data_IF_836043190884
#
_entry.id   IF_836043190884
#
_cell.length_a   1.000
_cell.length_b   1.000
_cell.length_c   1.000
_cell.angle_alpha   90.00
_cell.angle_beta   90.00
_cell.angle_gamma   90.00
#
_symmetry.space_group_name_H-M   'P 1'
#
loop_
_entity.id
_entity.type
_entity.pdbx_description
1 polymer ?
#
# COMPACT_ATOMS: atom_id res chain seq x y z
N UNK A 1 -31.04 29.86 43.34
CA UNK A 1 -29.62 28.96 43.49
C UNK A 1 -29.49 28.22 41.49
N UNK A 2 -28.43 28.70 41.03
CA UNK A 2 -27.89 28.62 40.02
C UNK A 2 -27.29 27.13 39.59
N UNK A 3 -27.83 26.02 39.15
CA UNK A 3 -27.22 24.57 38.74
C UNK A 3 -25.73 24.92 37.79
N UNK A 4 -24.78 25.32 38.38
CA UNK A 4 -23.82 24.72 37.11
C UNK A 4 -23.43 24.02 36.50
N UNK A 5 -24.20 23.22 35.57
CA UNK A 5 -24.04 22.24 35.22
C UNK A 5 -22.44 21.79 34.20
N UNK A 6 -21.73 21.43 35.23
CA UNK A 6 -20.33 21.37 34.86
C UNK A 6 -20.32 20.24 33.60
N UNK A 7 -21.16 20.48 32.40
CA UNK A 7 -20.90 19.94 31.08
C UNK A 7 -19.28 19.53 30.81
N UNK A 8 -18.57 18.38 31.06
CA UNK A 8 -17.76 18.03 30.84
C UNK A 8 -17.60 17.44 29.13
N UNK A 9 -17.41 18.24 27.92
CA UNK A 9 -17.27 17.68 27.08
C UNK A 9 -16.16 17.40 26.67
N UNK A 10 -16.40 15.32 26.97
CA UNK A 10 -15.00 14.75 26.34
C UNK A 10 -14.93 14.50 25.02
N UNK A 11 -14.35 15.98 24.05
CA UNK A 11 -13.95 16.08 22.92
C UNK A 11 -12.99 15.13 22.83
N UNK A 12 -13.45 13.91 22.03
CA UNK A 12 -12.69 12.63 21.57
C UNK A 12 -11.41 13.15 20.51
N UNK A 13 -10.63 13.49 21.60
CA UNK A 13 -9.13 13.13 21.14
C UNK A 13 -8.42 12.51 21.65
N UNK A 14 -8.71 11.17 20.25
CA UNK A 14 -7.33 10.55 20.14
C UNK A 14 -6.34 11.19 20.08
N UNK A 15 -5.49 11.16 20.82
CA UNK A 15 -4.42 11.00 20.77
C UNK A 15 -3.16 10.06 20.74
N UNK A 16 -2.84 9.84 19.19
CA UNK A 16 -2.21 8.64 19.35
C UNK A 16 -1.29 8.57 20.12
N UNK A 17 -0.49 7.54 20.94
CA UNK A 17 0.42 7.35 21.81
C UNK A 17 1.70 7.60 20.93
N UNK A 18 3.17 7.38 21.12
CA UNK A 18 4.07 7.14 20.60
C UNK A 18 4.23 5.41 20.05
N UNK A 19 3.83 4.84 21.18
CA UNK A 19 3.64 3.41 20.54
C UNK A 19 2.99 3.02 19.45
N UNK A 20 1.56 3.68 19.19
CA UNK A 20 0.47 3.68 18.17
C UNK A 20 1.20 3.83 17.00
N UNK A 21 1.84 5.42 17.36
CA UNK A 21 2.60 5.82 15.66
C UNK A 21 3.62 4.95 15.00
N UNK A 22 4.40 4.32 16.58
CA UNK A 22 5.54 3.28 15.94
C UNK A 22 4.68 2.03 15.49
N UNK A 23 3.94 1.33 15.57
CA UNK A 23 3.19 -0.03 15.08
C UNK A 23 2.43 0.28 13.92
N UNK A 24 1.67 1.75 13.86
CA UNK A 24 1.04 2.13 12.99
C UNK A 24 2.31 2.09 11.37
N UNK A 25 3.20 2.83 12.05
CA UNK A 25 4.29 2.82 10.91
C UNK A 25 4.84 1.73 10.21
N UNK A 26 5.27 0.57 11.28
CA UNK A 26 5.68 -1.12 11.19
C UNK A 26 4.39 -1.49 10.02
N UNK A 27 3.20 -1.13 10.53
CA UNK A 27 1.97 -1.75 9.51
C UNK A 27 1.99 -1.25 8.14
N UNK A 28 2.22 -0.03 8.31
CA UNK A 28 2.28 0.62 6.81
C UNK A 28 3.69 0.11 6.18
N UNK A 29 4.90 -0.17 6.61
CA UNK A 29 5.90 -1.03 6.12
C UNK A 29 5.78 -2.08 5.31
N UNK A 30 5.14 -2.87 5.99
CA UNK A 30 4.66 -4.24 6.09
C UNK A 30 3.77 -4.37 5.01
N UNK A 31 2.65 -3.53 5.07
CA UNK A 31 1.81 -3.13 3.80
C UNK A 31 2.56 -2.74 2.11
N UNK A 32 3.10 -2.06 1.87
CA UNK A 32 4.32 -2.13 1.27
C UNK A 32 4.91 -2.59 0.63
N UNK A 33 5.83 -3.35 1.84
CA UNK A 33 6.72 -5.01 1.15
C UNK A 33 5.70 -5.74 0.56
N UNK A 34 4.33 -6.01 1.41
CA UNK A 34 3.92 -6.92 0.97
C UNK A 34 3.13 -6.60 -0.84
N UNK A 35 2.92 -5.24 -1.21
CA UNK A 35 2.53 -4.88 -2.44
C UNK A 35 3.63 -5.46 -3.30
N UNK A 36 5.43 -4.76 -3.01
CA UNK A 36 6.01 -5.09 -4.00
C UNK A 36 6.42 -6.86 -4.04
N UNK A 37 6.15 -7.25 -2.81
CA UNK A 37 6.28 -8.77 -3.10
C UNK A 37 5.40 -9.69 -3.93
N UNK A 38 3.82 -9.35 -4.09
CA UNK A 38 2.77 -9.48 -4.96
C UNK A 38 3.16 -8.99 -6.19
N UNK A 39 3.77 -7.88 -6.91
CA UNK A 39 4.14 -7.36 -7.61
C UNK A 39 5.41 -8.20 -8.64
N UNK A 40 6.51 -8.47 -7.71
CA UNK A 40 7.55 -9.47 -7.85
C UNK A 40 6.96 -11.26 -8.17
N UNK A 41 5.80 -11.00 -7.59
CA UNK A 41 5.39 -12.95 -7.68
C UNK A 41 4.24 -12.60 -8.90
N UNK A 42 3.61 -11.14 -9.27
CA UNK A 42 3.08 -11.40 -10.76
C UNK A 42 4.19 -11.44 -12.48
N UNK A 43 5.08 -10.61 -11.98
CA UNK A 43 6.35 -11.23 -12.61
C UNK A 43 6.29 -12.28 -12.80
N UNK A 44 7.04 -13.17 -11.90
CA UNK A 44 7.87 -13.90 -12.01
C UNK A 44 7.22 -14.87 -12.48
N UNK A 45 5.72 -15.01 -12.46
CA UNK A 45 4.54 -15.89 -13.00
C UNK A 45 4.33 -15.72 -14.28
N UNK A 46 4.18 -14.35 -14.54
CA UNK A 46 4.13 -14.21 -16.30
C UNK A 46 5.35 -14.63 -17.14
N UNK A 47 7.20 -14.44 -16.16
CA UNK A 47 8.07 -15.08 -16.64
C UNK A 47 8.03 -16.29 -17.09
N UNK A 48 7.56 -17.31 -16.09
CA UNK A 48 7.94 -18.50 -16.12
C UNK A 48 6.54 -19.30 -16.94
N UNK A 49 5.74 -18.92 -17.26
CA UNK A 49 3.73 -18.51 -17.96
C UNK A 49 4.77 -18.63 -19.27
N UNK A 50 5.55 -17.90 -19.70
CA UNK A 50 5.39 -17.32 -21.24
C UNK A 50 4.73 -16.59 -21.90
N UNK A 51 4.12 -15.89 -20.93
CA UNK A 51 3.49 -14.65 -21.21
C UNK A 51 2.97 -14.45 -23.06
N UNK A 52 4.46 -14.06 -23.18
CA UNK A 52 4.50 -14.01 -24.44
C UNK A 52 6.62 -14.71 -25.04
N UNK A 53 6.39 -15.35 -25.60
CA UNK A 53 7.03 -16.09 -25.90
C UNK A 53 9.00 -14.81 -26.46
N UNK A 54 9.06 -15.31 -24.40
CA UNK A 54 10.76 -14.45 -24.95
C UNK A 54 11.48 -14.53 -25.79
N UNK A 55 11.59 -13.30 -26.64
CA UNK A 55 12.15 -12.99 -27.99
C UNK A 55 13.89 -13.22 -27.90
N UNK A 56 13.70 -14.57 -28.21
CA UNK A 56 15.15 -15.46 -27.59
C UNK A 56 16.11 -14.26 -28.75
N UNK A 57 15.92 -13.20 -29.05
CA UNK A 57 16.81 -12.15 -29.97
C UNK A 57 17.18 -11.29 -28.59
N UNK A 58 16.84 -10.77 -27.74
CA UNK A 58 17.41 -10.05 -26.99
C UNK A 58 18.83 -10.67 -26.50
N UNK A 59 19.71 -9.71 -26.22
CA UNK A 59 20.89 -9.79 -25.57
C UNK A 59 20.41 -10.22 -24.19
N UNK A 60 21.71 -11.24 -23.75
CA UNK A 60 22.08 -11.47 -22.50
C UNK A 60 22.29 -10.14 -22.03
N UNK A 61 21.97 -9.80 -20.77
CA UNK A 61 21.92 -8.88 -19.69
C UNK A 61 21.27 -7.41 -20.33
N UNK A 62 20.18 -7.66 -20.92
CA UNK A 62 19.25 -6.62 -21.27
C UNK A 62 18.29 -6.69 -20.25
N UNK A 63 17.74 -4.89 -19.98
CA UNK A 63 17.06 -4.45 -18.80
C UNK A 63 15.52 -5.02 -19.22
N UNK A 64 14.48 -5.10 -18.95
CA UNK A 64 13.42 -5.20 -18.92
C UNK A 64 12.73 -4.35 -18.07
N UNK A 65 11.42 -3.37 -18.23
CA UNK A 65 11.01 -2.61 -17.46
C UNK A 65 9.60 -3.19 -17.54
N UNK A 66 9.05 -3.75 -16.43
CA UNK A 66 7.49 -4.20 -16.62
C UNK A 66 6.73 -3.24 -15.93
N UNK A 67 5.99 -2.59 -16.53
CA UNK A 67 4.64 -1.62 -15.71
C UNK A 67 3.34 -2.89 -15.47
N UNK A 68 2.72 -1.58 -14.99
CA UNK A 68 1.52 -2.39 -14.03
C UNK A 68 0.37 -3.02 -14.97
N UNK A 69 0.19 -2.36 -16.34
CA UNK A 69 -0.66 -2.35 -17.32
C UNK A 69 0.27 -3.68 -18.29
N UNK A 70 1.30 -4.04 -18.16
CA UNK A 70 2.18 -5.07 -18.62
C UNK A 70 1.33 -6.31 -18.32
N UNK A 71 1.72 -6.33 -16.86
CA UNK A 71 1.09 -7.41 -15.79
C UNK A 71 -0.33 -7.66 -16.16
N UNK A 72 -1.15 -6.55 -16.48
CA UNK A 72 -2.37 -7.11 -16.17
C UNK A 72 -3.20 -7.07 -17.43
N UNK A 73 -2.44 -6.88 -18.57
CA UNK A 73 -2.53 -7.38 -20.23
C UNK A 73 -2.45 -8.73 -19.91
N UNK A 74 -2.00 -9.57 -19.09
CA UNK A 74 -1.13 -10.81 -19.19
C UNK A 74 -2.31 -11.89 -19.86
N UNK A 75 -3.73 -11.64 -19.57
CA UNK A 75 -4.52 -12.99 -19.93
C UNK A 75 -4.39 -14.37 -19.30
N UNK A 76 -3.54 -14.15 -18.30
CA UNK A 76 -3.58 -15.32 -16.98
C UNK A 76 -3.92 -15.15 -15.28
N UNK A 77 -4.80 -15.56 -15.09
CA UNK A 77 -5.93 -14.86 -13.88
C UNK A 77 -4.93 -15.10 -12.74
N UNK A 78 -3.84 -16.09 -12.54
CA UNK A 78 -2.88 -15.45 -11.67
C UNK A 78 -2.08 -15.18 -11.61
N UNK A 79 -1.92 -14.74 -12.56
CA UNK A 79 -0.97 -13.01 -12.38
C UNK A 79 -1.83 -11.70 -11.92
N UNK A 80 -3.19 -12.02 -13.06
CA UNK A 80 -4.06 -10.67 -12.94
C UNK A 80 -4.13 -10.35 -11.31
N UNK A 81 -4.68 -12.04 -10.88
CA UNK A 81 -5.10 -12.10 -9.07
C UNK A 81 -4.21 -11.28 -8.30
N UNK A 82 -2.26 -11.43 -8.85
CA UNK A 82 -1.78 -11.06 -7.89
C UNK A 82 -1.27 -9.63 -8.33
N UNK A 83 -1.51 -9.23 -9.39
CA UNK A 83 -1.27 -7.72 -9.44
C UNK A 83 -2.30 -6.60 -8.97
N UNK A 84 -3.40 -7.67 -8.94
CA UNK A 84 -4.31 -6.51 -8.27
C UNK A 84 -5.06 -6.33 -6.67
N UNK A 85 -4.03 -7.70 -6.17
CA UNK A 85 -3.43 -7.41 -4.23
C UNK A 85 -2.27 -6.54 -4.22
N UNK A 86 -1.49 -6.60 -5.20
CA UNK A 86 -0.09 -5.79 -5.08
C UNK A 86 -0.68 -3.92 -4.97
N UNK A 87 -2.09 -3.97 -6.14
CA UNK A 87 -2.50 -2.46 -6.37
C UNK A 87 -3.41 -2.21 -5.11
N UNK A 88 -3.98 -2.99 -5.01
CA UNK A 88 -5.00 -2.52 -3.56
C UNK A 88 -4.15 -2.72 -1.81
N UNK A 89 -2.91 -2.98 -2.09
CA UNK A 89 -2.47 -3.24 -0.64
C UNK A 89 -1.37 -1.72 -0.94
N UNK A 90 -1.03 -1.22 -2.33
CA UNK A 90 -0.11 -0.26 -2.28
C UNK A 90 -1.20 1.26 -1.92
N UNK A 91 -2.72 1.25 -2.72
CA UNK A 91 -3.53 1.81 -2.05
C UNK A 91 -4.34 2.40 -0.84
N UNK A 92 -3.80 0.67 -0.07
CA UNK A 92 -3.87 0.94 1.53
C UNK A 92 -3.02 1.87 2.01
N UNK A 93 -2.01 1.47 1.62
CA UNK A 93 -0.72 1.84 2.14
C UNK A 93 -0.74 3.45 2.15
N UNK A 94 -1.13 3.84 0.57
CA UNK A 94 -1.06 5.82 0.47
C UNK A 94 -2.30 6.43 1.20
N UNK A 95 -3.59 5.26 1.41
CA UNK A 95 -4.52 5.58 2.45
C UNK A 95 -3.89 6.20 3.91
N UNK A 96 -3.22 5.04 4.16
CA UNK A 96 -2.94 4.75 5.67
C UNK A 96 -2.04 6.27 5.90
N UNK A 97 -1.19 6.60 4.76
CA UNK A 97 0.03 7.81 4.80
C UNK A 97 -1.05 8.95 4.73
N UNK A 98 -1.48 9.35 3.86
CA UNK A 98 -2.60 10.48 3.54
C UNK A 98 -3.43 10.33 5.13
N UNK A 99 -3.87 9.43 5.72
CA UNK A 99 -4.92 9.16 6.80
C UNK A 99 -3.76 10.09 8.32
N UNK A 100 -2.20 9.81 8.07
CA UNK A 100 -1.61 10.36 9.06
C UNK A 100 -1.26 11.26 8.74
N UNK A 101 -0.95 11.81 7.63
CA UNK A 101 -0.23 13.34 7.44
C UNK A 101 -1.36 14.31 7.58
N UNK A 102 -2.83 14.09 7.45
CA UNK A 102 -3.72 14.25 7.97
C UNK A 102 -4.30 14.97 9.02
N UNK A 103 -4.06 13.59 9.95
CA UNK A 103 -3.85 13.62 11.48
C UNK A 103 -3.26 14.83 12.12
N UNK A 104 -1.53 14.50 11.66
CA UNK A 104 -0.78 15.08 11.85
C UNK A 104 -0.51 16.51 11.89
N UNK A 105 -1.38 17.24 10.51
CA UNK A 105 -2.28 18.67 10.53
C UNK A 105 -2.72 18.89 11.16
N UNK A 106 -3.68 18.45 12.12
CA UNK A 106 -4.61 18.47 13.29
C UNK A 106 -3.61 18.58 14.46
N UNK A 107 -2.92 17.94 15.20
CA UNK A 107 -2.12 17.95 16.07
C UNK A 107 -1.24 19.17 16.29
N UNK A 108 -0.92 19.79 15.26
CA UNK A 108 0.32 21.41 15.07
C UNK A 108 -0.72 22.27 15.07
N UNK A 109 -1.31 22.28 15.25
CA UNK A 109 -2.33 23.76 15.35
C UNK A 109 -3.44 24.14 16.60
N UNK A 110 -2.04 23.75 17.45
CA UNK A 110 -2.61 24.04 19.22
C UNK A 110 -1.10 25.06 19.64
#
# INVERSE_FOLDING_TARGET
MGSNNNVIQFENYFRPSAAYRRVLLEFMDKVAESSEDFFQISLNLAINGKWREWNESMPIGSTLNFSEDMLLDTGDEFVTHAMVLSIELGDLAEKIRSGLASGERFFRRD
#
